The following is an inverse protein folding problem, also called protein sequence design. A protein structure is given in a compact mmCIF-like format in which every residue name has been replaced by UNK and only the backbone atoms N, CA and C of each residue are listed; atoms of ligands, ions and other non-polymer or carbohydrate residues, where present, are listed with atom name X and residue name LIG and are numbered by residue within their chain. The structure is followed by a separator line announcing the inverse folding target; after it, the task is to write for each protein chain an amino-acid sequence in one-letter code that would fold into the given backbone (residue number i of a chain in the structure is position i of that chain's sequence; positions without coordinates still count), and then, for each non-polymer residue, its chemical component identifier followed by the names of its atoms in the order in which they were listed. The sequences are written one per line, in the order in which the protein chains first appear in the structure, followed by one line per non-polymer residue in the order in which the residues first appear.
data_IF_167146364646
#
_entry.id   IF_167146364646
#
_cell.length_a   1.000
_cell.length_b   1.000
_cell.length_c   1.000
_cell.angle_alpha   90.00
_cell.angle_beta   90.00
_cell.angle_gamma   90.00
#
_symmetry.space_group_name_H-M   'P 1'
#
loop_
_entity.id
_entity.type
_entity.pdbx_description
1 polymer ?
#
# COMPACT_ATOMS: atom_id res chain seq x y z
N UNK A 1 -4.70 13.54 -22.08
CA UNK A 1 -4.88 13.60 -21.26
C UNK A 1 -5.43 12.31 -20.18
N UNK A 2 -6.84 12.05 -20.57
CA UNK A 2 -7.56 10.62 -19.91
C UNK A 2 -6.52 9.39 -20.13
N UNK A 3 -5.90 9.59 -21.11
CA UNK A 3 -4.90 7.81 -21.24
C UNK A 3 -3.85 8.04 -20.64
N UNK A 4 -3.57 9.30 -20.38
CA UNK A 4 -2.15 9.53 -19.60
C UNK A 4 -2.51 10.12 -17.60
N UNK A 5 -3.83 10.17 -17.41
CA UNK A 5 -4.04 9.98 -16.02
C UNK A 5 -3.95 8.54 -16.01
N UNK A 6 -4.50 7.80 -16.80
CA UNK A 6 -4.37 6.21 -16.49
C UNK A 6 -3.31 5.79 -16.42
N UNK A 7 -2.22 6.03 -16.98
CA UNK A 7 -1.09 5.53 -17.21
C UNK A 7 -0.15 5.76 -16.08
N UNK A 8 -0.12 7.56 -15.34
CA UNK A 8 0.20 8.05 -14.63
C UNK A 8 -0.28 7.43 -13.32
N UNK A 9 -1.44 6.97 -13.03
CA UNK A 9 -1.92 6.07 -11.92
C UNK A 9 -1.25 5.06 -11.27
N UNK A 10 -1.16 4.42 -12.33
CA UNK A 10 -0.76 2.65 -12.59
C UNK A 10 0.56 2.85 -11.97
N UNK A 11 1.56 4.03 -12.91
CA UNK A 11 2.81 4.41 -11.92
C UNK A 11 2.88 4.80 -10.42
N UNK A 12 1.55 5.47 -10.31
CA UNK A 12 1.98 5.97 -8.77
C UNK A 12 0.96 4.40 -7.89
N UNK A 13 0.56 3.96 -8.30
CA UNK A 13 -0.35 2.83 -7.68
C UNK A 13 0.80 1.72 -7.56
N UNK A 14 1.73 1.38 -8.26
CA UNK A 14 2.84 0.51 -8.39
C UNK A 14 4.36 1.13 -7.36
N UNK A 15 4.40 2.51 -7.23
CA UNK A 15 5.06 3.08 -6.25
C UNK A 15 4.62 3.07 -4.67
N UNK A 16 3.25 3.25 -4.44
CA UNK A 16 2.65 3.33 -3.35
C UNK A 16 3.08 1.49 -3.14
N UNK A 17 2.69 0.92 -3.51
CA UNK A 17 2.57 -0.67 -3.16
C UNK A 17 4.02 -1.33 -3.27
N UNK A 18 4.97 -0.78 -3.91
CA UNK A 18 6.31 -0.93 -3.57
C UNK A 18 6.69 -0.31 -2.18
N UNK A 19 6.61 1.17 -2.07
CA UNK A 19 6.91 1.96 -1.26
C UNK A 19 5.93 0.92 0.90
N UNK A 20 4.99 0.63 0.74
CA UNK A 20 4.45 -0.19 1.68
C UNK A 20 4.60 -0.96 1.98
N UNK A 21 5.26 -2.30 1.43
CA UNK A 21 6.14 -3.90 1.21
C UNK A 21 7.66 -3.14 2.26
N UNK A 22 7.86 -2.04 1.40
CA UNK A 22 9.49 -1.90 2.55
C UNK A 22 8.73 -1.62 3.76
N UNK A 23 7.62 -0.72 4.08
CA UNK A 23 7.21 -0.09 5.41
C UNK A 23 7.22 -1.83 6.28
N UNK A 24 6.20 -2.22 5.48
CA UNK A 24 5.98 -3.59 6.59
C UNK A 24 7.08 -4.91 6.53
N UNK A 25 7.94 -4.80 5.51
CA UNK A 25 8.82 -5.75 5.71
C UNK A 25 10.31 -5.11 6.69
N UNK A 26 10.40 -3.09 6.65
CA UNK A 26 11.40 -3.35 7.39
C UNK A 26 10.75 -3.13 9.36
N UNK A 27 9.26 -3.24 9.36
CA UNK A 27 8.46 -3.23 11.03
C UNK A 27 8.47 -4.68 11.20
N UNK A 28 8.05 -5.22 10.38
CA UNK A 28 7.91 -6.55 11.03
C UNK A 28 9.36 -7.15 10.98
N UNK A 29 10.17 -7.25 10.16
CA UNK A 29 11.61 -7.79 10.72
C UNK A 29 12.56 -7.06 11.91
N UNK A 30 12.21 -6.08 12.00
CA UNK A 30 13.00 -5.21 13.66
C UNK A 30 12.05 -5.87 14.63
N UNK A 31 10.70 -6.13 14.32
CA UNK A 31 9.87 -6.56 15.32
C UNK A 31 9.59 -8.53 15.84
N UNK A 32 9.93 -8.98 14.77
CA UNK A 32 9.61 -10.35 14.61
C UNK A 32 10.70 -11.51 13.98
N UNK A 33 11.96 -10.53 13.21
CA UNK A 33 12.68 -11.28 12.18
C UNK A 33 12.14 -12.23 10.75
N UNK A 34 13.12 -12.54 10.47
CA UNK A 34 12.38 -13.09 9.16
C UNK A 34 11.28 -14.05 8.95
N UNK A 35 11.01 -14.52 10.49
CA UNK A 35 9.68 -15.65 10.27
C UNK A 35 8.64 -14.78 9.67
N UNK A 36 8.18 -13.67 10.56
CA UNK A 36 6.76 -12.72 9.77
C UNK A 36 6.26 -13.32 8.26
N UNK A 37 7.30 -13.36 7.19
CA UNK A 37 7.38 -13.33 5.50
C UNK A 37 6.70 -15.17 5.54
N UNK A 38 6.84 -16.33 6.45
CA UNK A 38 6.12 -17.08 6.73
C UNK A 38 4.69 -17.41 6.92
N UNK A 39 4.32 -16.23 8.08
CA UNK A 39 3.01 -16.14 8.65
C UNK A 39 2.42 -15.73 7.63
N UNK A 40 2.89 -14.76 6.90
CA UNK A 40 2.28 -13.65 6.54
C UNK A 40 1.75 -13.94 4.48
N UNK A 41 2.37 -14.92 4.34
CA UNK A 41 2.83 -15.64 2.73
C UNK A 41 1.84 -16.90 2.91
N UNK A 42 1.81 -17.40 4.12
CA UNK A 42 1.08 -18.47 4.83
C UNK A 42 -0.82 -18.39 4.62
N UNK A 43 -0.98 -16.89 4.90
CA UNK A 43 -2.52 -16.37 5.18
C UNK A 43 -2.49 -15.85 3.48
N UNK A 44 -1.95 -15.10 3.02
CA UNK A 44 -2.41 -14.47 2.10
C UNK A 44 -1.89 -14.98 0.37
N UNK A 45 -0.93 -15.71 0.26
CA UNK A 45 -0.58 -16.16 -0.98
C UNK A 45 0.70 -15.22 -1.23
N UNK A 46 1.58 -15.41 -2.69
CA UNK A 46 2.46 -14.95 -2.91
C UNK A 46 2.96 -13.18 -3.29
N UNK A 47 2.01 -12.29 -3.51
CA UNK A 47 2.48 -10.67 -3.52
C UNK A 47 1.76 -10.11 -2.29
N UNK A 48 2.33 -8.97 -1.13
CA UNK A 48 1.95 -8.84 0.11
C UNK A 48 1.01 -7.62 -1.01
N UNK A 49 0.96 -7.31 -1.97
CA UNK A 49 0.06 -5.87 -2.52
C UNK A 49 -1.30 -6.68 -2.79
N UNK A 50 -1.66 -7.85 -3.24
CA UNK A 50 -2.42 -8.30 -3.06
C UNK A 50 -3.59 -9.02 -2.27
N UNK A 51 -2.42 -8.89 -0.99
CA UNK A 51 -2.59 -9.14 0.31
C UNK A 51 -3.56 -7.87 1.62
N UNK A 52 -2.89 -6.54 0.27
CA UNK A 52 -3.59 -5.32 1.44
C UNK A 52 -4.74 -5.24 2.32
N UNK A 53 -5.60 -6.81 1.54
CA UNK A 53 -7.07 -6.55 2.60
C UNK A 53 -6.46 -7.28 3.65
N UNK A 54 -5.92 -8.35 3.88
CA UNK A 54 -4.81 -8.97 5.50
C UNK A 54 -4.66 -8.13 6.05
N UNK A 55 -3.96 -6.56 5.89
CA UNK A 55 -3.55 -5.62 6.78
C UNK A 55 -5.02 -5.43 7.23
N UNK A 56 -5.77 -5.66 7.18
CA UNK A 56 -6.85 -5.23 7.96
C UNK A 56 -7.70 -6.31 8.72
N UNK A 57 -6.93 -7.60 8.67
CA UNK A 57 -7.38 -8.82 9.76
C UNK A 57 -6.39 -8.90 10.51
N UNK A 58 -5.05 -8.65 10.34
CA UNK A 58 -3.95 -8.74 11.28
C UNK A 58 -3.27 -7.77 11.61
N UNK A 59 -4.03 -7.45 13.22
CA UNK A 59 -3.87 -6.54 14.36
C UNK A 59 -2.31 -5.81 14.57
N UNK A 60 -1.27 -6.58 14.26
CA UNK A 60 0.21 -6.29 13.94
C UNK A 60 0.35 -5.70 12.96
N UNK A 61 -0.19 -5.79 11.66
CA UNK A 61 -0.09 -4.96 10.28
C UNK A 61 -0.84 -4.18 10.42
N UNK A 62 -1.84 -4.10 11.78
CA UNK A 62 -2.20 -2.37 11.82
C UNK A 62 -1.87 -1.60 12.39
N UNK A 63 -1.11 -1.92 13.64
CA UNK A 63 -0.73 -1.17 13.98
C UNK A 63 0.85 -0.21 13.96
N UNK A 64 0.87 -1.02 12.67
CA UNK A 64 2.29 0.02 11.81
C UNK A 64 1.46 1.26 11.19
N UNK A 65 0.31 1.08 11.02
CA UNK A 65 -0.50 2.33 10.32
C UNK A 65 -1.54 3.34 11.13
N UNK A 66 -1.59 4.14 11.14
CA UNK A 66 -2.80 4.98 11.82
C UNK A 66 -3.73 4.81 11.31
N UNK A 67 -4.94 5.12 11.60
CA UNK A 67 -6.03 5.06 11.46
C UNK A 67 -6.93 5.46 9.69
N UNK A 68 -5.91 6.96 10.26
CA UNK A 68 -6.03 8.04 8.59
C UNK A 68 -5.37 6.97 7.60
N UNK A 69 -4.21 6.49 7.90
CA UNK A 69 -3.49 5.64 6.56
C UNK A 69 -4.21 4.43 6.49
N UNK A 70 -4.70 3.73 7.09
CA UNK A 70 -5.67 2.86 7.26
C UNK A 70 -6.58 2.78 5.86
N UNK A 71 -7.27 3.95 6.32
CA UNK A 71 -8.62 4.64 5.78
C UNK A 71 -8.06 4.61 4.23
N UNK A 72 -6.72 5.00 4.10
CA UNK A 72 -6.21 5.50 3.22
C UNK A 72 -6.23 4.19 1.80
N UNK A 73 -5.15 3.24 2.77
CA UNK A 73 -5.59 1.81 2.16
C UNK A 73 -6.57 1.18 1.54
N UNK A 74 -7.36 1.20 2.48
CA UNK A 74 -8.81 0.77 1.94
C UNK A 74 -9.58 1.69 0.41
N UNK A 75 -9.09 3.20 0.69
CA UNK A 75 -9.42 3.81 -0.82
C UNK A 75 -8.73 3.27 -2.28
N UNK A 76 -7.60 2.85 -1.73
CA UNK A 76 -6.29 2.44 -2.75
C UNK A 76 -6.80 1.04 -3.01
N UNK A 77 -7.47 0.05 -2.31
CA UNK A 77 -8.16 -1.21 -2.57
C UNK A 77 -8.97 -1.26 -3.83
N UNK A 78 -9.80 -0.25 -3.31
CA UNK A 78 -11.06 0.62 -4.69
C UNK A 78 -10.37 1.25 -5.84
N UNK A 79 -9.85 1.64 -5.54
CA UNK A 79 -8.70 2.46 -7.02
C UNK A 79 -7.97 0.88 -7.83
N UNK A 80 -7.80 0.26 -7.19
CA UNK A 80 -6.76 -1.13 -7.44
C UNK A 80 -7.98 -1.52 -8.21
N UNK A 81 -8.79 -2.29 -8.02
CA UNK A 81 -10.12 -2.88 -8.16
C UNK A 81 -10.72 -2.22 -9.75
N UNK A 82 -10.60 -0.91 -9.43
CA UNK A 82 -11.06 0.05 -10.79
C UNK A 82 -9.97 -0.35 -11.88
N UNK A 83 -8.61 0.22 -11.72
CA UNK A 83 -8.06 -0.04 -12.72
C UNK A 83 -7.37 -1.24 -13.05
N UNK A 84 -7.60 -2.53 -12.40
CA UNK A 84 -8.00 -3.70 -13.19
C UNK A 84 -8.78 -3.92 -13.99
N UNK A 85 -10.13 -3.45 -13.50
CA UNK A 85 -10.95 -3.27 -14.64
C UNK A 85 -10.89 -2.89 -15.39
N UNK A 86 -9.99 -1.99 -16.08
CA UNK A 86 -9.41 -1.21 -17.18
C UNK A 86 -10.66 0.05 -17.10
N UNK A 87 -11.31 -0.07 -16.10
CA UNK A 87 -12.27 1.39 -15.86
C UNK A 87 -11.42 3.09 -16.42
N UNK A 88 -12.48 3.94 -16.50
CA UNK A 88 -11.94 4.93 -15.97
C UNK A 88 -11.68 5.59 -14.22
N UNK A 89 -10.45 6.08 -14.30
CA UNK A 89 -9.87 7.14 -13.01
C UNK A 89 -10.76 7.98 -12.96
N UNK A 90 -11.27 8.57 -11.74
CA UNK A 90 -11.95 9.91 -11.49
C UNK A 90 -9.97 10.66 -11.22
N UNK A 91 -10.70 11.98 -11.22
CA UNK A 91 -9.73 12.95 -11.06
C UNK A 91 -9.47 12.56 -9.02
N UNK A 92 -10.16 12.47 -9.18
CA UNK A 92 -10.31 12.36 -7.26
C UNK A 92 -9.29 11.05 -6.81
N UNK A 93 -9.97 10.28 -7.33
CA UNK A 93 -8.76 8.47 -7.23
C UNK A 93 -7.71 9.20 -7.56
N UNK A 94 -6.80 10.17 -8.57
CA UNK A 94 -5.72 9.97 -9.01
C UNK A 94 -4.85 10.96 -8.02
N UNK A 95 -5.84 12.21 -7.82
CA UNK A 95 -5.45 13.02 -6.81
C UNK A 95 -5.17 12.67 -5.29
N UNK A 96 -5.93 11.15 -5.02
CA UNK A 96 -5.73 10.65 -3.55
C UNK A 96 -4.40 9.67 -3.88
N UNK A 97 -4.37 8.79 -5.31
CA UNK A 97 -3.02 8.80 -5.43
C UNK A 97 -1.67 9.10 -4.96
N UNK A 98 -1.88 10.07 -5.82
CA UNK A 98 -0.58 11.59 -5.31
C UNK A 98 -0.58 11.99 -3.43
N UNK A 99 -1.36 12.37 -3.36
CA UNK A 99 -1.45 12.68 -2.39
C UNK A 99 -0.85 11.12 -0.79
N UNK A 100 -1.17 10.36 -1.27
CA UNK A 100 -1.42 9.14 -0.23
C UNK A 100 0.48 8.77 -0.72
N UNK A 101 0.50 8.67 -1.84
CA UNK A 101 2.05 8.20 -2.56
C UNK A 101 3.06 9.60 -1.39
N UNK A 102 2.55 10.19 -1.28
CA UNK A 102 3.34 11.78 -0.48
C UNK A 102 3.88 11.30 0.41
N UNK A 103 2.74 11.02 1.51
CA UNK A 103 2.34 10.82 2.90
C UNK A 103 3.14 9.49 2.94
N UNK A 104 2.79 7.82 2.14
CA UNK A 104 4.07 7.26 2.49
C UNK A 104 5.32 7.17 2.33
N UNK A 105 6.02 8.05 1.18
CA UNK A 105 7.44 8.40 1.06
C UNK A 105 8.09 9.02 2.41
N UNK A 106 7.25 9.87 2.74
CA UNK A 106 7.68 10.70 4.29
C UNK A 106 7.63 9.42 5.24
N UNK A 107 6.89 8.98 5.42
CA UNK A 107 6.32 7.86 6.18
C UNK A 107 8.27 7.05 6.20
N UNK A 108 8.13 6.62 5.14
CA UNK A 108 9.04 5.37 5.00
C UNK A 108 11.18 6.11 4.85
N UNK A 109 10.71 8.02 4.68
CA UNK A 109 11.93 8.35 4.92
C UNK A 109 12.32 8.90 6.98
N UNK A 110 11.49 9.09 7.21
CA UNK A 110 10.70 9.13 8.91
C UNK A 110 11.64 7.65 9.31
N UNK A 111 11.44 6.60 8.82
CA UNK A 111 11.60 5.28 9.67
C UNK A 111 12.77 5.05 9.21
N UNK A 112 13.47 4.91 8.15
CA UNK A 112 14.79 5.32 7.91
C UNK A 112 16.06 5.94 8.51
N UNK A 113 15.51 6.74 9.45
CA UNK A 113 16.56 8.03 9.56
C UNK A 113 16.90 7.49 10.93
N UNK A 114 16.56 6.39 11.77
CA UNK A 114 17.00 5.41 12.50
C UNK A 114 18.10 4.10 12.50
#
# INVERSE_FOLDING_TARGET
MKKEILFESYVLLFDIEITIVSIIEKEMTTHYGHLWRKIFFAEGGTQLCDNLPLLFRLNLLQDIFTDHELRDLFILVNIKNTLNQQSTISQDDFDHLKYFSHQLNKKKFLSLSI
#
